data_IF_136116029636
#
_entry.id   IF_136116029636
#
_cell.length_a   1.000
_cell.length_b   1.000
_cell.length_c   1.000
_cell.angle_alpha   90.00
_cell.angle_beta   90.00
_cell.angle_gamma   90.00
#
_symmetry.space_group_name_H-M   'P 1'
#
loop_
_entity.id
_entity.type
_entity.pdbx_description
1 polymer ?
#
# COMPACT_ATOMS: atom_id res chain seq x y z
N UNK A 1 -19.60 32.50 2.29
CA UNK A 1 -19.95 31.92 1.08
C UNK A 1 -21.35 30.73 1.69
N UNK A 2 -21.41 29.98 2.29
CA UNK A 2 -22.81 29.36 2.43
C UNK A 2 -23.72 29.79 2.89
N UNK A 3 -23.73 30.60 3.42
CA UNK A 3 -25.06 31.35 3.78
C UNK A 3 -25.58 32.16 3.02
N UNK A 4 -25.32 31.89 1.72
CA UNK A 4 -25.41 32.98 0.09
C UNK A 4 -26.09 31.76 -0.99
N UNK A 5 -26.16 30.20 0.14
CA UNK A 5 -26.88 29.54 -1.01
C UNK A 5 -26.41 29.33 -2.46
N UNK A 6 -25.30 28.98 -2.79
CA UNK A 6 -24.76 29.42 -3.73
C UNK A 6 -25.17 28.01 -4.75
N UNK A 7 -24.80 27.90 -6.12
CA UNK A 7 -25.13 26.89 -6.63
C UNK A 7 -23.36 26.31 -7.39
N UNK A 8 -22.74 27.10 -6.82
CA UNK A 8 -21.45 26.59 -7.17
C UNK A 8 -20.34 26.79 -5.83
N UNK A 9 -19.78 26.10 -5.27
CA UNK A 9 -18.63 26.77 -4.13
C UNK A 9 -17.46 26.36 -4.42
N UNK A 10 -16.28 27.53 -4.67
CA UNK A 10 -15.13 27.14 -5.01
C UNK A 10 -14.34 27.05 -4.13
N UNK A 11 -13.10 26.21 -3.60
CA UNK A 11 -12.45 26.27 -2.36
C UNK A 11 -10.83 25.90 -2.76
N UNK A 12 -10.11 27.05 -2.00
CA UNK A 12 -8.43 26.38 -2.54
C UNK A 12 -8.22 25.97 -1.40
N UNK A 13 -7.31 24.65 -1.25
CA UNK A 13 -7.22 24.28 -0.05
C UNK A 13 -7.39 24.22 1.17
N UNK A 14 -8.69 23.75 0.98
CA UNK A 14 -9.21 24.01 2.01
C UNK A 14 -9.65 22.95 3.66
N UNK A 15 -8.42 22.44 3.12
CA UNK A 15 -8.05 21.11 4.55
C UNK A 15 -6.84 21.26 4.94
N UNK A 16 -6.20 21.95 4.56
CA UNK A 16 -4.29 22.56 4.57
C UNK A 16 -4.09 23.17 6.32
N UNK A 17 -4.61 23.63 6.68
CA UNK A 17 -4.55 24.18 7.98
C UNK A 17 -5.24 23.16 9.32
N UNK A 18 -6.22 22.49 8.62
CA UNK A 18 -7.11 21.73 10.31
C UNK A 18 -6.65 20.42 10.18
N UNK A 19 -6.97 19.97 11.38
CA UNK A 19 -6.32 19.18 11.96
C UNK A 19 -7.32 17.72 11.22
N UNK A 20 -6.67 16.42 11.39
CA UNK A 20 -7.40 15.22 11.10
C UNK A 20 -9.62 15.56 11.41
N UNK A 21 -9.94 15.84 12.65
CA UNK A 21 -11.21 15.57 13.10
C UNK A 21 -11.57 16.71 11.77
N UNK A 22 -11.53 18.06 12.01
CA UNK A 22 -11.90 18.89 11.12
C UNK A 22 -11.41 19.46 9.65
N UNK A 23 -10.78 18.36 9.07
CA UNK A 23 -10.66 17.79 7.52
C UNK A 23 -11.86 16.86 7.08
N UNK A 24 -12.15 16.18 8.17
CA UNK A 24 -13.22 14.99 7.74
C UNK A 24 -14.25 15.53 7.96
N UNK A 25 -14.92 16.53 9.03
CA UNK A 25 -16.20 17.28 9.51
C UNK A 25 -16.31 18.32 8.41
N UNK A 26 -15.30 18.91 7.97
CA UNK A 26 -15.80 20.02 6.85
C UNK A 26 -16.02 19.36 5.70
N UNK A 27 -15.17 18.20 4.78
CA UNK A 27 -15.54 17.03 3.90
C UNK A 27 -16.90 16.62 3.70
N UNK A 28 -17.26 16.11 5.08
CA UNK A 28 -18.52 15.79 5.38
C UNK A 28 -19.82 16.65 5.16
N UNK A 29 -19.64 18.08 5.63
CA UNK A 29 -20.52 19.05 5.01
C UNK A 29 -20.44 19.39 3.57
N UNK A 30 -18.97 19.65 3.39
CA UNK A 30 -18.88 19.48 1.42
C UNK A 30 -20.04 18.45 0.83
N UNK A 31 -19.69 17.46 1.16
CA UNK A 31 -20.23 15.99 0.57
C UNK A 31 -21.89 16.23 0.88
N UNK A 32 -22.47 16.45 1.95
CA UNK A 32 -23.73 16.62 2.42
C UNK A 32 -24.42 17.63 1.09
N UNK A 33 -23.65 18.81 1.03
CA UNK A 33 -24.53 20.13 0.27
C UNK A 33 -24.58 19.58 -0.90
N UNK A 34 -23.34 18.84 -1.77
CA UNK A 34 -23.24 18.53 -2.99
C UNK A 34 -24.54 16.97 -3.50
N UNK A 35 -24.37 16.74 -2.27
CA UNK A 35 -25.92 15.51 -2.39
C UNK A 35 -26.87 15.99 -2.19
N UNK A 36 -27.43 16.46 -1.41
CA UNK A 36 -28.54 17.06 -0.81
C UNK A 36 -29.36 18.06 -1.49
N UNK A 37 -28.25 19.72 -1.46
CA UNK A 37 -28.79 20.64 -1.89
C UNK A 37 -28.10 20.53 -3.27
N UNK A 38 -28.04 19.94 -4.03
CA UNK A 38 -27.43 20.02 -5.77
C UNK A 38 -26.34 21.06 -5.22
N UNK A 39 -25.62 21.22 -4.65
CA UNK A 39 -24.31 22.75 -5.26
C UNK A 39 -23.03 21.42 -5.74
N UNK A 40 -22.86 22.05 -6.36
CA UNK A 40 -21.03 22.06 -7.21
C UNK A 40 -20.33 22.54 -6.27
N UNK A 41 -19.33 21.48 -5.86
CA UNK A 41 -18.31 21.58 -5.08
C UNK A 41 -17.00 21.34 -5.96
N UNK A 42 -16.18 22.86 -6.26
CA UNK A 42 -14.98 22.63 -6.76
C UNK A 42 -13.84 23.00 -5.73
N UNK A 43 -12.84 21.99 -5.72
CA UNK A 43 -11.84 22.43 -4.19
C UNK A 43 -10.55 21.75 -4.67
N UNK A 44 -9.62 22.89 -4.50
CA UNK A 44 -8.13 22.02 -4.58
C UNK A 44 -7.57 21.04 -3.11
N UNK A 45 -7.00 20.01 -3.15
CA UNK A 45 -6.29 19.43 -2.34
C UNK A 45 -5.06 18.88 -2.99
N UNK A 46 -4.19 18.40 -1.28
CA UNK A 46 -2.93 18.18 -2.05
C UNK A 46 -2.93 16.49 -1.27
N UNK A 47 -3.90 16.24 -0.77
CA UNK A 47 -4.39 14.72 0.20
C UNK A 47 -4.96 13.54 -0.81
N UNK A 48 -4.20 12.98 -1.62
CA UNK A 48 -4.71 12.17 -2.56
C UNK A 48 -5.60 11.07 -1.78
N UNK A 49 -5.67 10.71 -0.39
CA UNK A 49 -6.50 9.52 -0.30
C UNK A 49 -7.83 10.49 0.52
N UNK A 50 -7.61 11.38 0.89
CA UNK A 50 -8.84 12.55 1.14
C UNK A 50 -9.78 12.76 -0.54
N UNK A 51 -8.98 13.25 -1.69
CA UNK A 51 -9.59 13.28 -2.63
C UNK A 51 -10.34 11.85 -3.70
N UNK A 52 -9.76 11.16 -3.35
CA UNK A 52 -9.99 9.90 -3.62
C UNK A 52 -11.41 9.33 -3.04
N UNK A 53 -11.80 9.48 -1.88
CA UNK A 53 -12.42 9.60 -1.28
C UNK A 53 -13.77 10.35 -1.26
N UNK A 54 -13.83 11.42 -1.37
CA UNK A 54 -14.67 12.22 -1.42
C UNK A 54 -15.01 12.94 -3.00
N UNK A 55 -14.79 12.57 -3.99
CA UNK A 55 -14.55 13.09 -5.21
C UNK A 55 -15.86 12.34 -5.85
N UNK A 56 -16.39 13.33 -6.45
CA UNK A 56 -17.51 12.63 -7.84
C UNK A 56 -16.67 12.36 -9.09
N UNK A 57 -15.69 13.36 -9.55
CA UNK A 57 -14.59 13.50 -10.40
C UNK A 57 -13.74 14.42 -9.80
N UNK A 58 -12.36 14.14 -10.44
CA UNK A 58 -11.03 14.39 -9.79
C UNK A 58 -10.27 15.18 -11.40
N UNK A 59 -9.85 16.61 -11.20
CA UNK A 59 -9.12 17.18 -12.29
C UNK A 59 -7.87 17.36 -11.83
N UNK A 60 -6.61 16.65 -12.83
CA UNK A 60 -5.21 16.91 -12.46
C UNK A 60 -4.83 17.56 -13.15
N UNK A 61 -3.99 18.97 -12.35
CA UNK A 61 -3.87 19.74 -13.12
C UNK A 61 -2.11 19.61 -13.07
N UNK A 62 -1.44 19.79 -14.22
CA UNK A 62 0.47 19.94 -14.04
C UNK A 62 0.99 20.97 -14.87
N UNK A 63 1.52 21.78 -14.12
CA UNK A 63 2.06 23.33 -14.60
C UNK A 63 0.31 23.99 -15.03
N UNK A 64 0.52 24.58 -16.69
CA UNK A 64 -0.30 24.92 -16.77
C UNK A 64 -1.65 24.36 -17.37
N UNK A 65 -1.57 23.20 -17.42
CA UNK A 65 -2.36 22.10 -18.13
C UNK A 65 -3.30 21.03 -17.70
N UNK A 66 -4.29 20.88 -17.94
CA UNK A 66 -5.24 19.71 -17.29
C UNK A 66 -4.27 18.33 -17.47
N UNK A 67 -3.90 17.50 -16.87
CA UNK A 67 -2.94 16.33 -17.21
C UNK A 67 -4.52 15.34 -17.14
N UNK A 68 -5.04 14.89 -16.70
CA UNK A 68 -6.26 14.10 -16.17
C UNK A 68 -7.07 14.47 -15.68
N UNK A 69 -8.29 13.97 -16.23
CA UNK A 69 -9.65 14.35 -15.79
C UNK A 69 -10.42 12.96 -16.08
N UNK A 70 -11.41 12.62 -14.51
CA UNK A 70 -12.10 11.64 -14.94
C UNK A 70 -12.38 11.06 -13.48
N UNK A 71 -13.29 9.79 -12.94
CA UNK A 71 -13.69 9.28 -11.84
C UNK A 71 -12.36 8.75 -11.11
N UNK A 72 -12.11 9.03 -9.85
CA UNK A 72 -10.98 8.25 -8.89
C UNK A 72 -10.60 6.88 -9.39
N UNK A 73 -11.93 6.05 -9.37
CA UNK A 73 -11.10 4.59 -9.55
C UNK A 73 -10.61 4.78 -11.21
N UNK A 74 -10.52 5.78 -11.91
CA UNK A 74 -9.90 5.67 -13.42
C UNK A 74 -8.38 6.62 -13.05
N UNK A 75 -8.45 7.35 -12.22
CA UNK A 75 -6.99 8.53 -12.15
C UNK A 75 -6.09 7.92 -10.79
N UNK A 76 -6.85 7.41 -9.54
CA UNK A 76 -5.75 6.75 -8.86
C UNK A 76 -5.09 5.60 -9.14
N UNK A 77 -4.55 5.48 -10.42
CA UNK A 77 -3.35 4.35 -10.82
C UNK A 77 -2.15 4.97 -10.24
N UNK A 78 -1.31 3.91 -9.90
CA UNK A 78 0.10 3.91 -9.73
C UNK A 78 1.13 4.66 -10.59
N UNK A 79 1.17 4.49 -12.38
CA UNK A 79 1.08 5.55 -13.00
C UNK A 79 1.05 6.64 -13.30
N UNK A 80 -0.10 7.30 -13.19
CA UNK A 80 -1.16 8.58 -13.53
C UNK A 80 -0.68 9.30 -12.24
N UNK A 81 0.05 8.56 -11.02
CA UNK A 81 -0.13 9.84 -9.53
C UNK A 81 1.30 9.89 -9.81
N UNK A 82 1.91 8.74 -10.28
CA UNK A 82 3.93 8.71 -10.62
C UNK A 82 3.87 9.84 -11.95
N UNK A 83 3.22 9.99 -12.58
CA UNK A 83 3.41 11.15 -13.46
C UNK A 83 3.17 12.78 -13.01
N UNK A 84 1.73 12.48 -12.26
CA UNK A 84 1.46 13.67 -12.12
C UNK A 84 2.44 14.42 -11.17
N UNK A 85 3.12 13.46 -9.88
CA UNK A 85 3.96 14.01 -8.85
C UNK A 85 5.07 14.41 -9.49
N UNK A 86 5.59 13.52 -10.36
CA UNK A 86 6.95 13.65 -10.95
C UNK A 86 8.04 12.33 -9.59
N UNK A 87 7.38 11.49 -9.25
CA UNK A 87 7.75 10.20 -8.12
C UNK A 87 8.85 9.47 -9.01
N UNK A 88 10.36 10.02 -8.68
CA UNK A 88 11.04 9.41 -9.53
C UNK A 88 12.02 8.13 -7.90
N UNK A 89 11.32 8.66 -7.05
CA UNK A 89 12.18 7.87 -5.60
C UNK A 89 10.80 7.49 -4.97
N UNK A 90 10.25 5.81 -4.95
CA UNK A 90 8.94 5.97 -4.25
C UNK A 90 8.11 5.42 -4.74
N UNK A 91 7.20 5.13 -4.80
CA UNK A 91 5.79 4.28 -5.37
C UNK A 91 4.33 4.74 -4.33
N UNK A 92 3.83 4.74 -5.59
CA UNK A 92 2.32 5.49 -5.24
C UNK A 92 1.39 3.73 -4.87
N UNK A 93 0.97 3.06 -3.14
CA UNK A 93 0.20 2.05 -3.27
C UNK A 93 -1.64 2.30 -3.63
N UNK A 94 -1.89 2.05 -4.81
CA UNK A 94 -3.42 2.48 -4.79
C UNK A 94 -4.45 1.45 -3.97
N UNK A 95 -4.12 0.39 -2.94
CA UNK A 95 -4.69 -0.74 -2.19
C UNK A 95 -4.56 -0.14 -1.18
N UNK A 96 -3.60 0.42 -1.10
CA UNK A 96 -3.78 1.50 1.02
C UNK A 96 -3.68 3.18 0.17
N UNK A 97 -3.92 3.54 -0.66
CA UNK A 97 -3.80 4.56 -1.17
C UNK A 97 -2.54 5.34 -0.70
N UNK A 98 -1.63 5.27 -0.45
CA UNK A 98 -0.53 5.29 0.22
C UNK A 98 0.40 5.90 -0.27
N UNK A 99 1.73 6.80 -0.65
CA UNK A 99 2.88 7.09 -0.80
C UNK A 99 4.08 6.18 0.29
N UNK A 100 4.39 5.12 -0.75
CA UNK A 100 5.95 4.45 0.09
C UNK A 100 7.03 5.42 0.02
N UNK A 101 8.26 4.85 0.43
CA UNK A 101 9.51 5.20 0.24
C UNK A 101 10.30 4.29 -0.52
N UNK A 102 11.31 4.53 -1.11
CA UNK A 102 12.04 3.69 -1.76
C UNK A 102 12.34 1.77 -1.10
N UNK A 103 12.34 0.55 -2.03
CA UNK A 103 12.57 -0.50 -1.26
C UNK A 103 14.27 -0.11 -0.57
N UNK A 104 14.70 -0.73 0.42
CA UNK A 104 16.16 -0.53 1.22
C UNK A 104 16.98 -1.76 -0.30
N UNK A 105 17.88 -1.29 -0.65
CA UNK A 105 18.70 -1.49 -1.76
C UNK A 105 19.65 -2.23 -0.56
N UNK A 106 20.18 -3.79 -2.20
CA UNK A 106 21.05 -4.55 -1.57
C UNK A 106 20.45 -6.08 -1.70
N UNK A 107 21.28 -7.34 -1.40
CA UNK A 107 20.87 -8.48 -0.85
C UNK A 107 20.38 -8.24 0.14
N UNK A 108 19.17 -9.32 0.26
CA UNK A 108 18.15 -9.58 1.42
C UNK A 108 18.76 -10.63 2.52
N UNK A 109 18.92 -9.86 3.75
CA UNK A 109 19.46 -10.98 4.78
C UNK A 109 18.78 -11.51 5.57
N UNK A 110 17.28 -10.59 5.71
CA UNK A 110 15.85 -11.51 6.70
C UNK A 110 15.05 -11.80 5.64
N UNK A 111 14.44 -12.89 5.69
CA UNK A 111 13.43 -13.68 5.17
C UNK A 111 11.82 -13.51 6.10
N UNK A 112 11.03 -12.33 5.50
CA UNK A 112 9.50 -12.60 6.68
C UNK A 112 8.73 -13.61 5.86
N UNK A 113 8.42 -14.46 7.14
CA UNK A 113 6.97 -15.41 6.38
C UNK A 113 6.05 -14.67 7.30
N UNK A 114 4.84 -14.44 5.89
CA UNK A 114 3.62 -13.81 6.96
C UNK A 114 2.39 -13.99 6.18
N UNK A 115 1.35 -13.40 6.26
CA UNK A 115 -0.10 -13.70 5.90
C UNK A 115 -1.25 -13.03 6.40
N UNK A 116 -2.32 -12.26 5.93
CA UNK A 116 -3.27 -11.85 6.33
C UNK A 116 -3.00 -10.20 7.13
N UNK A 117 -1.99 -9.85 6.52
CA UNK A 117 -1.72 -8.43 7.20
C UNK A 117 -0.45 -8.41 8.22
N UNK A 118 -0.19 -9.42 8.78
CA UNK A 118 0.61 -9.55 9.65
C UNK A 118 2.48 -9.35 9.46
N UNK A 119 2.75 -9.41 8.02
CA UNK A 119 4.05 -8.61 7.58
C UNK A 119 4.11 -7.04 7.62
N UNK A 120 3.13 -6.30 7.56
CA UNK A 120 3.11 -5.10 7.21
C UNK A 120 3.90 -4.36 8.57
N UNK A 121 3.13 -4.39 9.40
CA UNK A 121 4.35 -3.83 10.55
C UNK A 121 5.76 -3.93 11.16
N UNK A 122 6.30 -5.05 10.12
CA UNK A 122 7.87 -6.06 10.47
C UNK A 122 8.18 -5.30 8.78
N UNK A 123 7.77 -5.49 8.10
CA UNK A 123 8.01 -5.05 6.35
C UNK A 123 8.51 -3.12 6.92
N UNK A 124 7.07 -2.27 7.18
CA UNK A 124 7.84 -1.23 7.46
C UNK A 124 8.98 -0.98 8.74
N UNK A 125 9.05 -1.71 9.59
CA UNK A 125 10.16 -1.47 10.68
C UNK A 125 11.43 -1.98 9.80
N UNK A 126 11.78 -3.27 8.59
CA UNK A 126 12.24 -3.55 8.14
C UNK A 126 13.26 -2.27 6.95
N UNK A 127 12.02 -1.51 6.87
CA UNK A 127 12.37 -0.25 5.40
C UNK A 127 12.61 1.13 6.47
N UNK A 128 12.53 1.39 7.26
CA UNK A 128 12.61 2.50 8.37
C UNK A 128 14.10 2.11 9.20
N UNK A 129 14.33 1.13 8.94
CA UNK A 129 16.28 0.78 9.46
C UNK A 129 17.24 0.35 7.99
N UNK A 130 16.47 0.33 6.47
CA UNK A 130 16.84 0.25 5.59
C UNK A 130 17.33 -0.92 5.39
N UNK A 131 17.01 -1.95 5.92
CA UNK A 131 17.18 -3.37 5.99
C UNK A 131 16.67 -4.01 4.63
N UNK A 132 17.31 -4.21 3.36
CA UNK A 132 16.74 -5.24 2.69
C UNK A 132 16.23 -6.79 3.06
N UNK A 133 15.11 -6.61 2.61
CA UNK A 133 14.29 -7.98 3.22
C UNK A 133 13.84 -8.58 1.63
N UNK A 134 13.72 -10.56 1.94
CA UNK A 134 12.92 -10.85 1.34
C UNK A 134 11.44 -11.16 1.83
N UNK A 135 10.27 -11.36 1.55
CA UNK A 135 9.14 -11.48 1.74
C UNK A 135 8.83 -12.93 0.99
N UNK A 136 8.32 -14.04 1.56
CA UNK A 136 7.56 -15.36 1.47
C UNK A 136 6.92 -16.17 2.26
N UNK A 137 6.33 -17.27 1.70
CA UNK A 137 5.65 -17.11 -0.15
C UNK A 137 4.69 -16.70 0.48
N UNK A 138 4.12 -15.68 -0.37
CA UNK A 138 2.73 -15.62 -0.31
C UNK A 138 1.95 -15.16 -1.27
N UNK A 139 0.56 -15.37 -0.94
CA UNK A 139 -0.55 -15.15 -2.13
C UNK A 139 -0.33 -14.21 -2.73
N UNK A 140 -0.76 -14.43 -4.39
CA UNK A 140 -0.87 -13.23 -4.83
C UNK A 140 -2.20 -11.74 -4.39
N UNK A 141 -2.91 -12.70 -3.82
CA UNK A 141 -4.24 -11.66 -3.44
C UNK A 141 -3.89 -11.75 -1.80
N UNK A 142 -2.80 -12.08 -1.30
CA UNK A 142 -2.50 -11.25 0.12
C UNK A 142 -2.56 -9.73 0.49
N UNK A 143 -3.37 -9.52 1.18
CA UNK A 143 -2.81 -8.02 1.60
C UNK A 143 -1.31 -7.35 1.70
N UNK A 144 -0.54 -8.66 2.21
CA UNK A 144 0.87 -8.61 2.81
C UNK A 144 1.79 -8.55 1.18
N UNK A 145 1.26 -9.27 0.66
CA UNK A 145 1.98 -8.96 -1.27
C UNK A 145 1.73 -7.73 -1.79
N UNK A 146 0.59 -7.12 -1.70
CA UNK A 146 0.68 -5.56 -2.04
C UNK A 146 1.65 -4.37 -1.54
N UNK A 147 2.01 -4.66 0.05
CA UNK A 147 2.86 -4.28 0.46
C UNK A 147 4.29 -4.67 0.07
N UNK A 148 4.49 -6.03 0.17
CA UNK A 148 6.29 -6.66 -0.49
C UNK A 148 6.41 -6.68 -1.17
N UNK A 149 6.04 -6.47 -2.40
CA UNK A 149 5.79 -6.40 -3.66
C UNK A 149 6.72 -4.64 -3.69
N UNK A 150 6.63 -4.17 -3.25
CA UNK A 150 7.18 -2.57 -3.18
C UNK A 150 8.27 -2.20 -2.21
N UNK A 151 8.19 -3.05 -1.01
CA UNK A 151 9.04 -2.55 -0.17
C UNK A 151 10.01 -4.02 -0.30
N UNK A 152 10.04 -5.03 -0.61
CA UNK A 152 10.87 -6.03 -0.16
C UNK A 152 11.99 -5.94 -1.56
N UNK A 153 13.37 -6.47 -1.69
CA UNK A 153 14.24 -6.78 -2.72
C UNK A 153 13.54 -8.34 -3.42
N UNK A 154 12.90 -9.01 -2.83
CA UNK A 154 12.55 -10.26 -3.43
C UNK A 154 11.31 -10.49 -2.64
N UNK A 155 10.48 -11.02 -3.08
CA UNK A 155 9.48 -11.55 -2.91
C UNK A 155 8.94 -12.93 -3.28
N UNK A 156 8.76 -13.77 -2.80
CA UNK A 156 8.30 -15.59 -2.91
C UNK A 156 6.93 -15.71 -3.57
N UNK A 157 5.89 -15.46 -4.34
CA UNK A 157 4.58 -16.08 -4.72
C UNK A 157 4.33 -17.05 -5.50
N UNK A 158 2.94 -17.65 -5.17
CA UNK A 158 1.89 -18.36 -5.08
C UNK A 158 0.79 -17.96 -5.57
N UNK A 159 -0.01 -18.95 -6.66
CA UNK A 159 -1.42 -18.33 -6.84
C UNK A 159 -1.95 -18.49 -6.28
N UNK A 160 -3.34 -17.60 -6.17
CA UNK A 160 -4.40 -17.75 -5.04
C UNK A 160 -5.04 -19.04 -5.10
N UNK A 161 -5.38 -19.52 -3.79
CA UNK A 161 -5.80 -20.86 -3.29
C UNK A 161 -5.33 -22.08 -4.08
N UNK A 162 -4.13 -22.01 -4.31
CA UNK A 162 -3.30 -23.31 -4.98
C UNK A 162 -2.84 -23.48 -3.78
N UNK A 163 -2.04 -25.36 -3.79
CA UNK A 163 -1.19 -25.70 -3.23
C UNK A 163 0.33 -24.89 -3.15
N UNK A 164 0.93 -24.78 -2.42
CA UNK A 164 2.46 -24.25 -3.11
C UNK A 164 3.07 -25.57 -3.78
N UNK A 165 3.42 -25.09 -4.59
CA UNK A 165 4.09 -25.70 -5.68
C UNK A 165 5.29 -25.96 -5.47
N UNK A 166 6.19 -27.09 -6.22
CA UNK A 166 7.90 -27.49 -5.31
C UNK A 166 8.99 -26.29 -5.93
N UNK A 167 8.14 -25.71 -7.29
CA UNK A 167 9.45 -24.57 -7.99
C UNK A 167 9.37 -23.30 -6.66
N UNK A 168 8.02 -22.95 -6.11
CA UNK A 168 8.05 -21.89 -4.79
C UNK A 168 8.44 -22.42 -4.17
N UNK A 169 8.27 -23.55 -3.40
CA UNK A 169 8.58 -23.85 -2.25
C UNK A 169 10.40 -24.27 -2.33
N UNK A 170 11.15 -24.44 -3.46
CA UNK A 170 12.32 -24.68 -3.30
C UNK A 170 12.68 -23.25 -3.80
N UNK A 171 12.12 -22.20 -3.92
CA UNK A 171 13.21 -20.70 -4.29
C UNK A 171 12.95 -19.65 -2.83
N UNK A 172 12.20 -20.41 -1.80
CA UNK A 172 11.60 -19.71 -0.98
C UNK A 172 12.83 -20.66 0.32
N UNK A 173 13.00 -22.10 0.16
CA UNK A 173 14.18 -23.04 0.99
C UNK A 173 15.44 -21.67 0.41
N UNK A 174 15.84 -21.58 -0.61
CA UNK A 174 16.94 -20.94 -1.07
C UNK A 174 17.59 -19.93 -0.14
N UNK A 175 15.93 -18.92 0.05
CA UNK A 175 15.94 -17.71 0.94
C UNK A 175 16.19 -18.08 2.35
N UNK A 176 15.47 -19.28 2.97
CA UNK A 176 16.06 -19.51 4.37
C UNK A 176 17.62 -20.17 4.41
N UNK A 177 18.29 -20.61 3.19
CA UNK A 177 19.65 -21.12 3.48
C UNK A 177 20.61 -19.09 3.38
N UNK A 178 20.10 -18.82 2.42
CA UNK A 178 21.43 -17.92 2.21
C UNK A 178 20.70 -16.25 3.62
N UNK A 179 19.83 -16.28 3.89
CA UNK A 179 19.50 -15.12 4.63
C UNK A 179 19.92 -15.42 5.94
N UNK A 180 20.63 -14.21 6.84
CA UNK A 180 20.91 -14.69 8.06
C UNK A 180 19.89 -14.86 8.99
N UNK A 181 18.67 -14.32 9.00
CA UNK A 181 17.66 -14.44 9.44
C UNK A 181 16.16 -14.52 9.00
N UNK A 182 15.20 -15.20 10.05
CA UNK A 182 14.09 -15.56 9.24
C UNK A 182 12.55 -14.91 10.27
N UNK A 183 12.21 -14.37 10.14
CA UNK A 183 11.00 -13.76 10.89
C UNK A 183 9.43 -14.51 10.53
N UNK A 184 9.19 -15.56 11.47
CA UNK A 184 7.86 -15.81 11.44
C UNK A 184 7.04 -14.81 12.20
N UNK A 185 5.65 -14.58 11.19
CA UNK A 185 5.17 -12.75 11.67
C UNK A 185 3.80 -13.41 12.09
N UNK A 186 3.88 -15.00 12.37
CA UNK A 186 2.35 -15.29 13.35
C UNK A 186 1.63 -15.88 11.85
N UNK A 187 2.04 -16.35 11.01
CA UNK A 187 1.12 -17.06 10.18
C UNK A 187 0.33 -18.20 10.08
N UNK A 188 -0.98 -17.90 9.70
CA UNK A 188 -1.69 -19.58 10.27
C UNK A 188 -1.59 -20.30 8.91
N UNK A 189 -1.15 -21.48 9.14
CA UNK A 189 -0.96 -22.63 8.45
C UNK A 189 -1.73 -23.56 8.29
N UNK A 190 -2.42 -23.66 7.12
CA UNK A 190 -3.97 -24.39 6.59
C UNK A 190 -3.41 -25.29 5.49
N UNK A 191 -4.57 -26.18 4.83
CA UNK A 191 -3.74 -26.48 3.36
C UNK A 191 -3.20 -26.65 2.47
N UNK A 192 -3.64 -25.16 2.22
CA UNK A 192 -2.83 -24.70 0.99
C UNK A 192 -1.26 -24.58 1.05
N UNK A 193 -1.81 -24.04 2.19
CA UNK A 193 0.08 -23.34 2.57
C UNK A 193 1.27 -24.29 3.64
N UNK A 194 0.47 -25.22 3.51
CA UNK A 194 1.16 -26.56 4.72
C UNK A 194 2.44 -26.45 4.77
N UNK A 195 2.96 -26.38 3.78
CA UNK A 195 4.64 -26.56 3.58
C UNK A 195 5.69 -25.18 3.76
N UNK A 196 4.86 -24.25 4.45
CA UNK A 196 5.32 -23.16 5.42
C UNK A 196 5.71 -23.77 6.65
N UNK A 197 5.48 -24.71 7.19
CA UNK A 197 5.68 -24.93 8.20
C UNK A 197 7.27 -25.61 8.10
N UNK A 198 7.66 -25.99 7.00
CA UNK A 198 8.84 -26.70 6.82
C UNK A 198 9.67 -25.86 6.59
N UNK A 199 9.27 -25.03 6.19
CA UNK A 199 10.38 -23.51 6.09
C UNK A 199 10.26 -23.14 7.74
N UNK A 200 9.35 -22.86 8.63
CA UNK A 200 10.02 -22.55 9.93
C UNK A 200 10.33 -23.36 10.11
N UNK A 201 10.60 -24.82 10.58
CA UNK A 201 11.25 -25.93 10.74
C UNK A 201 12.61 -25.61 10.74
N UNK A 202 12.82 -25.92 9.59
CA UNK A 202 13.80 -25.32 8.37
C UNK A 202 14.87 -24.45 9.55
N UNK A 203 14.16 -23.31 9.19
CA UNK A 203 14.83 -22.09 9.71
C UNK A 203 14.78 -22.12 11.62
N UNK A 204 14.38 -22.90 12.05
CA UNK A 204 14.42 -23.26 14.14
C UNK A 204 15.82 -24.00 13.90
N UNK A 205 15.69 -25.51 13.15
CA UNK A 205 16.69 -25.71 13.19
C UNK A 205 18.00 -25.41 12.82
N UNK A 206 18.22 -24.53 11.78
CA UNK A 206 19.33 -23.72 11.52
C UNK A 206 19.53 -22.37 12.44
N UNK A 207 18.46 -22.21 13.48
CA UNK A 207 18.76 -21.28 14.68
C UNK A 207 18.83 -19.88 13.66
N UNK A 208 17.67 -19.66 12.86
CA UNK A 208 17.67 -18.27 12.22
C UNK A 208 16.76 -17.81 12.58
N UNK A 209 15.53 -18.11 13.11
CA UNK A 209 14.08 -18.38 13.48
C UNK A 209 13.92 -17.13 14.25
N UNK A 210 12.97 -15.79 14.13
CA UNK A 210 12.60 -15.37 15.29
C UNK A 210 11.08 -15.62 15.24
N UNK A 211 10.56 -15.40 16.12
CA UNK A 211 8.68 -15.27 16.10
C UNK A 211 8.38 -13.76 16.70
N UNK A 212 7.86 -12.75 15.91
CA UNK A 212 7.21 -11.73 16.38
C UNK A 212 5.54 -12.07 16.58
#
# INVERSE_FOLDING_TARGET
>A
AICQEPEIIVLDEPTSFLDVRYKLELLSILRNMAKKKGITVIMSLHEIDLAEKVADKIICVKGDRIAHYGKPETIFKEEAIRDLYGIDNGYFDPVFGSLELPRPEGEPKTLVISSGGTGIPIYRELQRKNIPFAAGILYTNDIDYQLARLLAVRTVTEKPFEEISDETFAEAMKLVDSCEKVIDAGVTVGKTNSRIAELIEKAKNDKKLEKR
#
